data_IF_795857463695
#
_entry.id   IF_795857463695
#
_cell.length_a   1.000
_cell.length_b   1.000
_cell.length_c   1.000
_cell.angle_alpha   90.00
_cell.angle_beta   90.00
_cell.angle_gamma   90.00
#
_symmetry.space_group_name_H-M   'P 1'
#
loop_
_entity.id
_entity.type
_entity.pdbx_description
1 polymer ?
#
# COMPACT_ATOMS: atom_id res chain seq x y z
N UNK A 1 25.56 -0.47 10.17
CA UNK A 1 25.11 0.41 9.61
C UNK A 1 24.01 0.16 8.72
N UNK A 2 22.53 -0.19 9.54
CA UNK A 2 21.60 -0.53 8.78
C UNK A 2 21.05 1.30 8.26
N UNK A 3 20.96 1.46 6.94
CA UNK A 3 20.70 2.39 6.23
C UNK A 3 19.54 2.23 6.48
N UNK A 4 18.81 3.73 7.17
CA UNK A 4 17.60 3.97 7.58
C UNK A 4 17.25 4.73 6.04
N UNK A 5 16.46 3.52 5.72
CA UNK A 5 15.38 4.48 4.42
C UNK A 5 14.52 5.30 4.79
N UNK A 6 14.53 6.47 4.65
CA UNK A 6 13.39 7.45 5.33
C UNK A 6 12.36 7.79 4.50
N UNK A 7 12.40 6.33 3.89
CA UNK A 7 10.78 6.29 3.09
C UNK A 7 9.22 5.82 4.30
N UNK A 8 9.42 6.93 5.21
CA UNK A 8 8.16 7.50 5.63
C UNK A 8 7.06 8.73 5.70
N UNK A 9 7.98 9.96 5.43
CA UNK A 9 7.29 11.08 5.35
C UNK A 9 7.05 11.68 3.92
N UNK A 10 7.98 11.56 3.12
CA UNK A 10 7.68 12.01 1.28
C UNK A 10 6.70 11.39 0.62
N UNK A 11 6.85 9.59 1.11
CA UNK A 11 5.68 9.20 0.51
C UNK A 11 4.20 9.48 0.73
N UNK A 12 3.81 9.33 1.98
CA UNK A 12 2.88 9.85 2.71
C UNK A 12 2.37 11.33 2.60
N UNK A 13 2.90 12.26 2.08
CA UNK A 13 2.92 13.50 1.20
C UNK A 13 2.34 12.95 0.06
N UNK A 14 2.97 12.53 -0.59
CA UNK A 14 2.38 12.03 -2.11
C UNK A 14 1.50 11.95 -1.87
N UNK A 15 1.18 10.98 -1.51
CA UNK A 15 -0.19 9.89 -1.97
C UNK A 15 -1.30 10.76 -1.07
N UNK A 16 -0.70 11.67 0.23
CA UNK A 16 -2.07 12.26 0.89
C UNK A 16 -2.19 13.60 -0.26
N UNK A 17 -1.44 13.90 -1.16
CA UNK A 17 -1.68 15.10 -2.35
C UNK A 17 -2.48 14.92 -2.99
N UNK A 18 -3.12 13.26 -4.01
CA UNK A 18 -3.88 12.98 -4.60
C UNK A 18 -5.06 12.14 -3.64
N UNK A 19 -5.02 12.17 -2.79
CA UNK A 19 -6.26 11.53 -1.98
C UNK A 19 -6.93 12.80 -1.60
N UNK A 20 -8.36 12.63 -1.40
CA UNK A 20 -8.51 13.82 -0.45
C UNK A 20 -8.14 13.34 1.00
N UNK A 21 -8.35 13.91 1.97
CA UNK A 21 -8.26 13.97 3.57
C UNK A 21 -8.62 12.34 3.96
N UNK A 22 -9.93 12.91 3.59
CA UNK A 22 -10.67 11.87 4.39
C UNK A 22 -10.69 10.05 3.90
N UNK A 23 -10.38 10.48 2.22
CA UNK A 23 -9.80 8.79 1.72
C UNK A 23 -8.43 8.47 2.12
N UNK A 24 -7.54 9.57 2.42
CA UNK A 24 -6.60 8.62 3.56
C UNK A 24 -6.45 8.38 4.66
N UNK A 25 -7.35 8.95 5.85
CA UNK A 25 -7.47 8.73 6.38
C UNK A 25 -8.40 7.20 7.05
N UNK A 26 -9.21 6.72 5.58
CA UNK A 26 -10.18 5.77 5.32
C UNK A 26 -8.52 4.76 4.64
N UNK A 27 -8.19 5.21 4.13
CA UNK A 27 -7.04 3.62 3.83
C UNK A 27 -5.78 3.61 4.69
N UNK A 28 -5.66 4.61 5.67
CA UNK A 28 -4.57 4.14 7.11
C UNK A 28 -5.55 3.56 7.45
N UNK A 29 -6.55 3.29 8.00
CA UNK A 29 -7.51 2.37 8.81
C UNK A 29 -7.46 1.39 8.12
N UNK A 30 -7.98 0.96 7.06
CA UNK A 30 -7.17 -0.55 6.19
C UNK A 30 -5.78 -1.26 6.24
N UNK A 31 -5.21 -0.06 6.40
CA UNK A 31 -3.99 -0.34 6.80
C UNK A 31 -3.46 -1.50 7.95
N UNK A 32 -4.44 -0.29 9.00
CA UNK A 32 -4.00 -0.82 10.37
C UNK A 32 -5.36 -2.20 10.81
N UNK A 33 -6.40 -2.01 10.23
CA UNK A 33 -7.05 -4.07 10.19
C UNK A 33 -6.80 -5.09 9.78
N UNK A 34 -6.27 -4.58 8.58
CA UNK A 34 -5.35 -5.49 7.84
C UNK A 34 -4.26 -6.37 8.15
N UNK A 35 -3.45 -5.53 9.65
CA UNK A 35 -2.22 -5.89 9.95
C UNK A 35 -2.41 -7.24 10.04
N UNK A 36 -1.26 -8.55 10.17
CA UNK A 36 -0.78 -9.67 10.32
C UNK A 36 -0.02 -9.78 11.79
N UNK A 37 -0.77 -10.75 12.70
CA UNK A 37 -0.02 -10.38 13.55
C UNK A 37 0.28 -9.59 14.89
N UNK A 38 -0.61 -8.94 14.75
CA UNK A 38 -0.58 -7.68 15.57
C UNK A 38 -0.11 -6.17 14.90
N UNK A 39 0.72 -6.42 13.96
CA UNK A 39 1.54 -5.16 12.50
C UNK A 39 0.90 -4.70 11.85
N UNK A 40 0.19 -3.40 11.48
CA UNK A 40 -0.48 -2.67 10.82
C UNK A 40 0.48 -3.14 9.75
N UNK A 41 -0.37 -2.85 8.42
CA UNK A 41 0.37 -3.11 7.07
C UNK A 41 0.93 -2.15 6.60
N UNK A 42 1.90 -1.69 6.19
CA UNK A 42 2.33 -0.70 5.17
C UNK A 42 1.66 -0.17 4.50
N UNK A 43 1.20 1.34 4.46
CA UNK A 43 1.13 2.02 3.01
C UNK A 43 1.17 1.29 1.98
N UNK A 44 2.52 1.44 1.68
CA UNK A 44 3.26 0.88 0.23
C UNK A 44 2.39 -0.35 0.23
N UNK A 45 2.25 -1.54 1.10
CA UNK A 45 1.91 -2.60 0.73
C UNK A 45 0.30 -3.23 0.71
N UNK A 46 0.06 -1.73 1.01
CA UNK A 46 -1.34 -1.86 0.39
C UNK A 46 -1.95 -1.44 -0.86
N UNK A 47 -0.71 -0.52 -1.03
CA UNK A 47 -0.67 0.06 -2.28
C UNK A 47 -0.63 -0.54 -3.54
N UNK A 48 0.59 -1.32 -3.04
CA UNK A 48 1.02 -2.70 -3.97
C UNK A 48 -0.33 -3.80 -4.08
N UNK A 49 -0.83 -4.21 -3.36
CA UNK A 49 -2.14 -5.22 -3.44
C UNK A 49 -2.72 -4.43 -4.02
N UNK A 50 -3.54 -3.43 -4.20
CA UNK A 50 -4.43 -2.80 -4.76
C UNK A 50 -4.01 -2.17 -6.01
N UNK A 51 -3.05 -2.29 -6.21
CA UNK A 51 -2.57 -1.97 -7.71
C UNK A 51 -2.50 -3.43 -9.04
N UNK A 52 -2.20 -4.36 -7.63
CA UNK A 52 -1.95 -5.46 -8.84
C UNK A 52 -3.33 -6.24 -9.20
N UNK A 53 -4.60 -6.40 -7.96
CA UNK A 53 -5.48 -6.14 -7.76
C UNK A 53 -6.62 -6.12 -9.07
N UNK A 54 -5.80 -4.46 -9.07
CA UNK A 54 -6.89 -3.62 -10.82
C UNK A 54 -5.82 -4.09 -11.82
N UNK A 55 -4.49 -4.31 -11.71
CA UNK A 55 -3.86 -5.09 -13.13
C UNK A 55 -4.30 -5.93 -13.46
N UNK A 56 -4.40 -6.98 -12.71
CA UNK A 56 -4.49 -8.68 -13.23
C UNK A 56 -6.00 -8.55 -13.65
N UNK A 57 -7.08 -7.58 -12.60
CA UNK A 57 -8.48 -7.47 -13.16
C UNK A 57 -8.57 -6.62 -14.45
N UNK A 58 -7.72 -6.02 -14.86
CA UNK A 58 -7.79 -5.40 -16.22
C UNK A 58 -7.16 -6.30 -17.58
N UNK A 59 -6.01 -6.71 -16.79
CA UNK A 59 -4.98 -7.56 -18.20
C UNK A 59 -5.11 -8.75 -18.25
N UNK A 60 -6.09 -9.45 -17.76
CA UNK A 60 -5.81 -11.00 -17.05
C UNK A 60 -4.71 -11.18 -16.12
N UNK A 61 -4.08 -12.10 -15.26
CA UNK A 61 -3.92 -12.76 -14.50
C UNK A 61 -2.01 -12.11 -15.06
N UNK A 62 -1.23 -11.03 -14.42
CA UNK A 62 0.07 -10.83 -15.64
C UNK A 62 1.22 -11.84 -14.63
N UNK A 63 0.85 -12.81 -13.45
CA UNK A 63 1.68 -13.64 -12.42
C UNK A 63 1.32 -14.74 -11.63
N UNK A 64 0.62 -15.72 -12.73
CA UNK A 64 0.62 -17.19 -12.20
C UNK A 64 1.50 -18.26 -13.30
N UNK A 65 2.83 -17.95 -12.52
CA UNK A 65 4.12 -19.03 -13.45
C UNK A 65 4.94 -18.71 -12.36
N UNK A 66 5.68 -19.32 -11.70
CA UNK A 66 6.49 -19.57 -10.74
C UNK A 66 6.60 -18.93 -9.67
N UNK A 67 5.73 -20.06 -8.74
CA UNK A 67 6.41 -20.71 -7.33
C UNK A 67 5.94 -22.68 -8.07
#
# INVERSE_FOLDING_TARGET
MVKKNPLRGEERRVISTKLYRSEFANLMKICETEGINGKPKSLHQKLRELVQKEVNKKLGGVLKDEV
#
